data_IF_361591270858
#
_entry.id   IF_361591270858
#
_cell.length_a   1.000
_cell.length_b   1.000
_cell.length_c   1.000
_cell.angle_alpha   90.00
_cell.angle_beta   90.00
_cell.angle_gamma   90.00
#
_symmetry.space_group_name_H-M   'P 1'
#
loop_
_entity.id
_entity.type
_entity.pdbx_description
1 polymer ?
#
# COMPACT_ATOMS: atom_id res chain seq x y z
N UNK A 1 -6.66 9.06 -14.96
CA UNK A 1 -6.59 8.18 -13.84
C UNK A 1 -6.22 8.64 -12.62
N UNK A 2 -6.69 8.59 -11.04
CA UNK A 2 -6.32 8.75 -9.75
C UNK A 2 -6.00 7.60 -9.52
N UNK A 3 -4.86 6.93 -9.02
CA UNK A 3 -4.27 5.83 -8.36
C UNK A 3 -4.35 6.04 -7.08
N UNK A 4 -4.72 5.20 -6.30
CA UNK A 4 -4.14 5.09 -4.75
C UNK A 4 -3.20 4.08 -5.10
N UNK A 5 -1.77 4.21 -4.57
CA UNK A 5 -1.05 2.64 -4.67
C UNK A 5 -0.94 2.56 -3.05
N UNK A 6 -1.14 0.99 -2.75
CA UNK A 6 -0.90 1.11 -1.33
C UNK A 6 0.85 0.01 -1.23
N UNK A 7 1.64 0.17 -0.76
CA UNK A 7 2.99 -0.14 -0.73
C UNK A 7 4.19 0.18 0.02
N UNK A 8 5.22 -0.55 0.32
CA UNK A 8 6.45 -0.19 0.67
C UNK A 8 6.89 1.08 -0.18
N UNK A 9 7.64 1.88 -0.19
CA UNK A 9 7.36 3.38 -0.47
C UNK A 9 9.06 4.39 -0.42
N UNK A 10 9.64 4.68 -0.93
CA UNK A 10 10.79 5.07 -0.28
C UNK A 10 10.63 6.48 0.37
N UNK A 11 11.07 6.53 1.93
CA UNK A 11 12.42 5.79 2.16
C UNK A 11 12.73 4.41 2.27
N UNK A 12 11.56 4.13 2.53
CA UNK A 12 11.91 2.10 2.54
C UNK A 12 12.74 1.59 1.52
N UNK A 13 13.68 0.48 1.79
CA UNK A 13 14.73 0.05 0.79
C UNK A 13 14.02 -0.89 0.34
N UNK A 14 14.85 -1.80 -0.23
CA UNK A 14 14.74 -2.89 -0.73
C UNK A 14 14.05 -3.14 -2.25
N UNK A 15 13.96 -4.56 -3.13
CA UNK A 15 13.43 -4.62 -4.20
C UNK A 15 11.95 -3.95 -4.11
N UNK A 16 10.96 -4.27 -3.54
CA UNK A 16 9.59 -3.41 -4.00
C UNK A 16 9.35 -2.25 -3.66
N UNK A 17 9.88 -1.30 -2.78
CA UNK A 17 10.48 0.23 -2.95
C UNK A 17 10.65 0.87 -4.49
N UNK A 18 11.70 -0.11 -4.44
CA UNK A 18 12.26 0.53 -5.78
C UNK A 18 11.29 0.23 -6.78
N UNK A 19 11.06 -0.82 -7.03
CA UNK A 19 9.65 -0.70 -8.07
C UNK A 19 8.48 -0.16 -7.98
N UNK A 20 8.28 -0.33 -6.90
CA UNK A 20 7.22 1.17 -6.72
C UNK A 20 7.34 2.53 -7.08
N UNK A 21 8.25 2.81 -6.26
CA UNK A 21 8.90 4.24 -7.01
C UNK A 21 9.61 4.32 -8.79
N UNK A 22 9.87 3.65 -8.96
CA UNK A 22 9.70 3.34 -10.70
C UNK A 22 8.41 3.48 -11.64
N UNK A 23 7.32 2.52 -10.83
CA UNK A 23 6.29 2.66 -11.56
C UNK A 23 5.61 3.62 -10.90
N UNK A 24 5.41 4.33 -10.31
CA UNK A 24 4.71 5.39 -9.53
C UNK A 24 5.42 6.90 -10.20
N UNK A 25 6.57 7.01 -10.48
CA UNK A 25 7.34 7.83 -11.37
C UNK A 25 6.96 7.90 -12.83
N UNK A 26 6.62 6.76 -13.12
CA UNK A 26 6.40 6.44 -14.94
C UNK A 26 5.03 6.94 -15.10
N UNK A 27 3.83 6.36 -14.27
CA UNK A 27 2.19 6.66 -14.26
C UNK A 27 2.27 7.99 -14.09
N UNK A 28 2.70 8.75 -12.70
CA UNK A 28 3.02 10.03 -12.90
C UNK A 28 2.78 10.94 -14.06
N UNK A 29 3.53 10.27 -15.30
CA UNK A 29 3.74 11.24 -16.52
C UNK A 29 1.86 10.94 -16.99
N UNK A 30 1.27 10.28 -16.54
CA UNK A 30 -0.21 10.48 -17.18
C UNK A 30 -1.16 10.17 -16.84
N UNK A 31 -0.61 10.01 -14.78
CA UNK A 31 -1.79 9.74 -14.30
C UNK A 31 -1.83 10.79 -13.00
N UNK A 32 -2.51 10.96 -11.98
CA UNK A 32 -2.88 11.57 -10.55
C UNK A 32 -2.25 9.98 -9.85
N UNK A 33 -0.70 10.34 -9.36
CA UNK A 33 -0.66 8.76 -8.37
C UNK A 33 -0.44 8.88 -6.92
N UNK A 34 -1.31 9.05 -5.83
CA UNK A 34 -0.95 8.93 -4.65
C UNK A 34 -0.62 7.49 -4.00
N UNK A 35 0.69 7.60 -2.90
CA UNK A 35 0.80 6.43 -2.42
C UNK A 35 0.51 6.16 -0.79
N UNK A 36 0.09 5.56 -0.60
CA UNK A 36 0.07 5.07 1.16
C UNK A 36 0.89 3.98 1.75
N UNK A 37 1.72 4.54 2.80
CA UNK A 37 3.12 3.64 2.91
C UNK A 37 3.16 3.29 4.31
N UNK A 38 4.19 2.81 4.74
CA UNK A 38 4.53 2.64 6.41
C UNK A 38 4.99 3.61 6.83
N UNK A 39 4.67 4.41 7.83
CA UNK A 39 5.17 5.20 8.59
C UNK A 39 5.83 4.86 9.84
N UNK A 40 6.50 5.68 10.56
CA UNK A 40 6.74 6.85 10.29
C UNK A 40 8.09 7.10 9.15
N UNK A 41 7.70 8.17 8.30
CA UNK A 41 8.69 8.44 7.28
C UNK A 41 8.77 10.26 7.16
N UNK A 42 9.76 10.97 6.39
CA UNK A 42 10.04 11.81 5.69
C UNK A 42 9.63 11.47 4.11
N UNK A 43 8.67 12.11 3.51
CA UNK A 43 8.77 11.85 2.17
C UNK A 43 9.95 12.49 1.63
N UNK A 44 9.66 12.90 0.21
CA UNK A 44 10.89 13.83 -0.65
C UNK A 44 9.90 15.23 -0.84
N UNK A 45 10.55 16.09 -0.94
CA UNK A 45 9.44 17.05 -0.63
C UNK A 45 8.37 17.83 -1.98
N UNK A 46 8.87 17.46 -3.30
CA UNK A 46 8.26 17.36 -4.43
C UNK A 46 7.22 16.66 -4.07
N UNK A 47 6.74 15.39 -3.73
CA UNK A 47 5.91 14.55 -3.65
C UNK A 47 5.19 14.57 -2.28
N UNK A 48 4.97 15.80 -1.31
CA UNK A 48 4.97 15.24 0.27
C UNK A 48 3.55 15.65 0.22
N UNK A 49 2.60 16.00 -0.70
CA UNK A 49 1.83 16.15 -0.85
C UNK A 49 0.86 14.84 -1.56
N UNK A 50 1.43 13.63 -2.40
CA UNK A 50 0.93 12.62 -2.42
C UNK A 50 1.48 11.44 -2.02
N UNK A 51 2.19 11.79 -0.99
CA UNK A 51 2.88 10.42 -0.33
C UNK A 51 2.13 10.38 1.28
N UNK A 52 0.99 9.46 1.41
CA UNK A 52 0.28 9.06 2.97
C UNK A 52 1.29 8.32 3.88
N UNK A 53 1.00 8.45 4.73
CA UNK A 53 1.49 7.19 5.82
C UNK A 53 0.44 6.89 7.18
N UNK A 54 0.48 5.32 7.11
CA UNK A 54 0.07 5.20 8.57
C UNK A 54 1.17 4.50 9.62
N UNK A 55 1.17 4.90 10.40
CA UNK A 55 2.44 4.51 11.89
C UNK A 55 1.47 3.47 12.60
N UNK A 56 1.36 2.07 12.02
CA UNK A 56 1.23 0.82 13.25
C UNK A 56 2.28 1.21 14.04
N UNK A 57 1.39 0.49 15.67
CA UNK A 57 2.29 0.43 16.55
C UNK A 57 3.53 -0.83 16.36
N UNK A 58 4.82 -0.64 16.74
CA UNK A 58 5.77 -1.05 16.92
C UNK A 58 6.07 -2.36 17.51
N UNK A 59 4.95 -3.15 17.61
CA UNK A 59 4.91 -4.01 18.46
C UNK A 59 4.82 -5.72 17.78
N UNK A 60 5.36 -6.61 18.41
CA UNK A 60 5.38 -7.78 17.30
C UNK A 60 3.98 -8.88 16.95
N UNK A 61 3.61 -9.12 16.42
CA UNK A 61 2.47 -9.99 15.50
C UNK A 61 1.54 -8.88 15.53
N UNK A 62 1.43 -7.31 16.07
CA UNK A 62 0.11 -6.82 15.89
C UNK A 62 0.47 -5.72 14.99
N UNK A 63 1.66 -5.72 14.53
CA UNK A 63 2.23 -4.47 13.63
C UNK A 63 1.24 -4.59 12.34
N UNK A 64 1.41 -5.75 11.46
CA UNK A 64 0.89 -6.07 10.28
C UNK A 64 -0.76 -5.99 10.28
N UNK A 65 -1.30 -6.80 11.52
CA UNK A 65 -2.70 -6.73 11.40
C UNK A 65 -3.42 -4.78 11.30
N UNK A 66 -2.67 -4.29 12.55
CA UNK A 66 -2.83 -2.98 12.92
C UNK A 66 -2.57 -1.97 11.34
N UNK A 67 -1.39 -1.95 10.72
CA UNK A 67 -1.55 -1.48 9.20
C UNK A 67 -2.59 -1.62 8.86
N UNK A 68 -2.96 -3.00 8.24
CA UNK A 68 -4.15 -3.43 7.50
C UNK A 68 -5.42 -2.51 7.84
N UNK A 69 -5.70 -2.74 9.50
CA UNK A 69 -7.00 -1.93 9.78
C UNK A 69 -6.84 0.13 9.45
N UNK A 70 -5.61 0.24 9.72
CA UNK A 70 -5.68 1.97 10.03
C UNK A 70 -5.21 2.20 8.39
N UNK A 71 -4.80 1.35 7.67
CA UNK A 71 -4.32 2.01 6.07
C UNK A 71 -5.60 1.93 5.55
N UNK A 72 -6.89 0.55 6.03
CA UNK A 72 -8.48 0.90 5.25
C UNK A 72 -9.50 1.96 5.28
N UNK A 73 -8.87 2.27 6.89
CA UNK A 73 -9.57 3.41 7.26
C UNK A 73 -9.02 4.49 6.96
N UNK A 74 -7.61 4.66 6.55
CA UNK A 74 -6.38 5.84 5.65
C UNK A 74 -7.30 6.07 4.24
N UNK A 75 -7.34 4.74 3.82
CA UNK A 75 -7.65 4.76 2.08
C UNK A 75 -9.27 5.30 2.15
N UNK A 76 -10.17 4.68 2.64
CA UNK A 76 -11.34 5.95 3.04
C UNK A 76 -11.39 7.06 3.06
N UNK A 77 -10.60 7.55 4.04
CA UNK A 77 -10.30 9.12 4.09
C UNK A 77 -10.25 9.72 3.13
N UNK A 78 -8.55 9.37 2.18
CA UNK A 78 -8.25 9.76 0.86
C UNK A 78 -9.06 9.96 -0.07
N UNK A 79 -9.89 8.21 -0.27
CA UNK A 79 -10.81 8.82 -1.45
C UNK A 79 -12.07 9.53 -1.43
N UNK A 80 -12.68 9.45 -0.04
CA UNK A 80 -13.58 10.94 0.39
C UNK A 80 -12.62 12.08 -0.62
N UNK A 81 -11.43 12.52 -0.46
CA UNK A 81 -10.57 13.88 -0.52
C UNK A 81 -10.51 13.87 -1.86
N UNK A 82 -9.93 12.69 -2.63
CA UNK A 82 -9.32 12.87 -4.00
C UNK A 82 -10.22 12.27 -5.10
N UNK A 83 -10.84 11.34 -4.55
CA UNK A 83 -12.08 10.02 -5.92
C UNK A 83 -11.27 9.55 -6.26
N UNK A 84 -10.47 8.78 -5.98
CA UNK A 84 -9.64 7.77 -6.67
C UNK A 84 -10.52 6.35 -7.17
N UNK A 85 -9.93 6.46 -8.92
CA UNK A 85 -10.40 5.45 -9.63
C UNK A 85 -9.82 4.14 -9.50
N UNK A 86 -8.81 3.91 -8.51
CA UNK A 86 -8.12 2.50 -9.18
C UNK A 86 -7.08 2.60 -7.44
N UNK A 87 -7.59 1.01 -6.47
CA UNK A 87 -6.38 1.18 -5.31
C UNK A 87 -5.60 -0.29 -6.23
N UNK A 88 -4.24 0.44 -6.05
CA UNK A 88 -3.02 -0.88 -6.72
C UNK A 88 -1.95 -1.12 -5.87
N UNK A 89 -2.49 -2.34 -4.89
CA UNK A 89 -1.81 -2.51 -3.34
C UNK A 89 -0.61 -3.65 -3.75
N UNK A 90 0.22 -3.54 -3.93
CA UNK A 90 1.89 -4.08 -3.54
C UNK A 90 2.02 -5.02 -2.51
N UNK A 91 2.41 -6.19 -2.08
CA UNK A 91 2.47 -7.35 -1.74
C UNK A 91 1.19 -8.32 -1.18
N UNK A 92 1.36 -9.62 -1.34
CA UNK A 92 0.45 -10.00 -0.71
C UNK A 92 0.16 -10.31 0.74
N UNK A 93 -1.08 -9.74 1.46
CA UNK A 93 -0.87 -9.81 3.03
C UNK A 93 -1.45 -8.37 3.32
N UNK A 94 -0.78 -7.27 4.10
CA UNK A 94 -1.24 -5.87 4.95
C UNK A 94 -1.54 -5.42 4.04
N UNK A 95 -0.92 -4.80 3.10
CA UNK A 95 -1.46 -3.81 1.93
C UNK A 95 -2.39 -4.17 1.05
N UNK A 96 -2.71 -5.49 0.72
CA UNK A 96 -3.74 -5.83 -0.04
C UNK A 96 -4.86 -6.07 0.82
N UNK A 97 -5.00 -6.52 1.89
CA UNK A 97 -5.64 -6.72 2.54
C UNK A 97 -6.69 -5.53 3.00
N UNK A 98 -5.60 -4.45 3.09
CA UNK A 98 -6.25 -2.81 3.63
C UNK A 98 -6.78 -2.39 2.25
N UNK A 99 -6.53 -2.58 1.14
CA UNK A 99 -7.30 -2.43 -0.06
C UNK A 99 -8.52 -2.97 -0.20
N UNK A 100 -8.59 -4.36 0.02
CA UNK A 100 -9.82 -5.59 -0.31
C UNK A 100 -10.51 -4.67 0.82
N UNK A 101 -10.41 -4.75 2.19
CA UNK A 101 -11.12 -4.23 3.80
C UNK A 101 -11.65 -2.64 3.29
N UNK A 102 -10.91 -1.80 2.14
CA UNK A 102 -11.31 -0.39 1.96
C UNK A 102 -12.42 -0.47 1.19
N UNK A 103 -12.26 -1.47 -0.23
CA UNK A 103 -13.07 -1.82 -1.06
C UNK A 103 -14.59 -1.93 -0.90
N UNK A 104 -14.96 -2.45 0.73
CA UNK A 104 -16.26 -2.79 0.61
C UNK A 104 -16.85 -1.25 1.28
N UNK A 105 -16.42 -0.44 1.15
CA UNK A 105 -16.60 0.69 1.26
C UNK A 105 -16.83 2.25 0.17
N UNK A 106 -15.46 1.95 -0.39
CA UNK A 106 -15.18 2.67 -1.78
C UNK A 106 -15.78 2.59 -3.02
N UNK A 107 -16.11 0.96 -3.27
CA UNK A 107 -16.68 0.33 -4.00
C UNK A 107 -16.12 0.99 -5.39
N UNK A 108 -14.47 0.91 -5.02
CA UNK A 108 -13.68 0.86 -6.70
C UNK A 108 -13.21 -0.13 -6.54
N UNK A 109 -12.26 -1.10 -8.52
CA UNK A 109 -11.41 -1.62 -8.26
C UNK A 109 -10.22 -1.63 -7.62
N UNK A 110 -9.93 -2.85 -7.17
CA UNK A 110 -8.22 -3.46 -6.46
C UNK A 110 -7.71 -4.27 -7.33
N UNK A 111 -6.66 -3.86 -7.66
CA UNK A 111 -5.61 -4.78 -8.11
C UNK A 111 -4.39 -4.99 -7.01
N UNK A 112 -4.07 -6.52 -7.20
CA UNK A 112 -3.16 -6.84 -6.52
C UNK A 112 -1.69 -7.56 -7.02
N UNK A 113 -0.36 -7.16 -7.05
CA UNK A 113 0.76 -7.17 -7.92
C UNK A 113 1.09 -8.26 -6.20
N UNK A 114 1.69 -9.50 -6.91
CA UNK A 114 2.40 -10.19 -6.08
C UNK A 114 4.27 -9.95 -5.99
N UNK A 115 4.50 -10.10 -5.24
CA UNK A 115 6.44 -9.61 -5.08
C UNK A 115 6.68 -11.43 -4.88
N UNK A 116 7.89 -11.63 -5.39
CA UNK A 116 8.90 -12.98 -5.16
C UNK A 116 8.96 -13.31 -3.53
N UNK A 117 8.67 -12.50 -2.86
CA UNK A 117 8.93 -12.71 -1.60
C UNK A 117 7.64 -13.25 -0.86
N UNK A 118 6.67 -12.60 -1.99
CA UNK A 118 5.02 -13.23 -1.29
C UNK A 118 5.18 -14.78 -1.51
N UNK A 119 5.42 -15.07 -2.63
CA UNK A 119 5.36 -16.72 -2.89
C UNK A 119 6.40 -16.96 -2.40
N UNK A 120 8.02 -16.61 -1.83
CA UNK A 120 9.26 -17.45 -1.40
C UNK A 120 9.12 -18.24 0.12
N UNK A 121 8.64 -16.43 0.77
CA UNK A 121 9.16 -16.47 2.26
C UNK A 121 8.00 -16.93 2.68
N UNK A 122 6.94 -15.38 2.46
CA UNK A 122 5.37 -15.87 3.26
C UNK A 122 4.94 -16.91 3.07
N UNK A 123 4.93 -17.27 2.09
CA UNK A 123 3.96 -19.34 2.13
C UNK A 123 4.48 -20.15 2.75
N UNK A 124 5.68 -20.05 3.20
CA UNK A 124 6.22 -20.97 4.41
C UNK A 124 6.30 -20.47 5.67
N UNK A 125 5.31 -19.58 6.28
CA UNK A 125 5.28 -19.17 7.42
C UNK A 125 3.62 -20.21 8.11
N UNK A 126 3.75 -20.45 8.96
CA UNK A 126 2.36 -21.04 9.48
C UNK A 126 0.88 -20.80 8.88
N UNK A 127 0.78 -19.19 8.85
CA UNK A 127 -0.18 -18.78 8.46
C UNK A 127 -0.04 -18.22 6.85
N UNK A 128 1.04 -18.51 6.08
CA UNK A 128 1.52 -17.70 4.57
C UNK A 128 0.58 -18.92 4.34
N UNK A 129 0.50 -20.01 4.11
CA UNK A 129 -0.62 -20.81 3.33
C UNK A 129 -1.87 -20.65 3.40
N UNK A 130 -2.16 -19.53 3.90
CA UNK A 130 -3.77 -19.02 3.72
C UNK A 130 -3.87 -17.57 3.33
N UNK A 131 -2.99 -16.80 3.36
CA UNK A 131 -2.64 -15.68 2.99
C UNK A 131 -2.12 -15.15 1.81
N UNK A 132 -1.41 -16.34 1.33
CA UNK A 132 -0.48 -16.23 -0.24
C UNK A 132 -1.21 -17.56 -0.96
#
# INVERSE_FOLDING_TARGET
MKILMVGHYPPHTGGIANHLDNLVRELRKKHEVHVLTYGPITPREFEKEFVHQVKPPNLFGIRGISFTLLASKKIEELHRKHEFDLIHAHFIGTTSYAGILAKEKVKIPVIVTAHGSDLDFMSKLPLGKYYV
#
